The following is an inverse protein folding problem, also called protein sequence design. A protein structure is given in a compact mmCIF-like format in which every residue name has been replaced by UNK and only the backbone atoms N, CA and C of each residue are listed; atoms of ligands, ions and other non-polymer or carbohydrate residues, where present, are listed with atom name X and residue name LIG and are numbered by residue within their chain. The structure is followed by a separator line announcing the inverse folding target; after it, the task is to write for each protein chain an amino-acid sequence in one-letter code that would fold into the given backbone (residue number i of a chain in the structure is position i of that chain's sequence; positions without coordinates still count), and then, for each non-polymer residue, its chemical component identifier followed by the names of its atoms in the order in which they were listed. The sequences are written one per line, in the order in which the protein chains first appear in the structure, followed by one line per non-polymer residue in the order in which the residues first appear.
data_IF_422366936411
#
_entry.id   IF_422366936411
#
_cell.length_a   1.000
_cell.length_b   1.000
_cell.length_c   1.000
_cell.angle_alpha   90.00
_cell.angle_beta   90.00
_cell.angle_gamma   90.00
#
_symmetry.space_group_name_H-M   'P 1'
#
loop_
_entity.id
_entity.type
_entity.pdbx_description
1 polymer ?
#
# COMPACT_ATOMS: atom_id res chain seq x y z
N UNK A 1 8.55 -6.37 -10.64
CA UNK A 1 9.67 -6.01 -10.56
C UNK A 1 9.74 -4.71 -10.84
N UNK A 2 10.74 -4.19 -9.74
CA UNK A 2 10.90 -2.59 -9.87
C UNK A 2 12.66 -1.97 -9.46
N UNK A 3 13.00 -1.41 -10.14
CA UNK A 3 14.52 -1.21 -10.57
C UNK A 3 14.33 -0.03 -9.78
N UNK A 4 15.28 0.19 -9.38
CA UNK A 4 15.91 1.71 -8.68
C UNK A 4 17.14 1.48 -8.83
N UNK A 5 17.45 3.15 -9.00
CA UNK A 5 18.84 3.76 -9.26
C UNK A 5 18.91 5.07 -8.74
N UNK A 6 20.56 5.43 -9.01
CA UNK A 6 21.11 6.80 -8.62
C UNK A 6 19.93 7.95 -9.55
N UNK A 7 19.67 8.87 -9.37
CA UNK A 7 18.90 9.70 -9.75
C UNK A 7 19.99 10.43 -10.99
N UNK A 8 21.39 10.85 -10.49
CA UNK A 8 22.13 10.89 -11.19
C UNK A 8 22.02 10.82 -12.68
N UNK A 9 22.36 9.16 -12.66
CA UNK A 9 22.82 8.03 -14.05
C UNK A 9 21.62 7.49 -14.43
N UNK A 10 20.16 7.80 -13.58
CA UNK A 10 18.64 7.70 -14.26
C UNK A 10 18.26 8.72 -15.31
N UNK A 11 17.44 7.69 -16.44
CA UNK A 11 16.72 7.58 -17.74
C UNK A 11 15.54 7.55 -17.22
N UNK A 12 15.00 7.02 -15.48
CA UNK A 12 13.51 7.00 -14.94
C UNK A 12 12.98 8.39 -15.42
N UNK A 13 11.38 7.80 -15.66
CA UNK A 13 10.56 8.93 -15.79
C UNK A 13 10.14 8.59 -14.58
N UNK A 14 10.00 8.56 -13.65
CA UNK A 14 9.66 9.20 -11.96
C UNK A 14 10.98 9.05 -10.93
N UNK A 15 10.78 10.13 -10.04
CA UNK A 15 11.82 10.24 -9.16
C UNK A 15 11.11 9.87 -7.92
N UNK A 16 11.70 9.02 -6.89
CA UNK A 16 11.45 9.01 -5.46
C UNK A 16 11.71 10.40 -4.75
N UNK A 17 10.52 11.29 -4.19
CA UNK A 17 10.70 12.04 -3.43
C UNK A 17 11.13 11.89 -1.73
N UNK A 18 10.00 11.25 -1.58
CA UNK A 18 10.17 10.30 -0.28
C UNK A 18 9.56 9.07 -0.15
N UNK A 19 10.47 8.63 1.28
CA UNK A 19 9.30 6.89 1.48
C UNK A 19 9.19 7.10 3.32
N UNK A 20 8.48 6.36 2.94
CA UNK A 20 8.17 6.46 4.71
C UNK A 20 7.71 4.60 4.94
N UNK A 21 7.78 3.98 6.30
CA UNK A 21 8.22 3.03 6.99
C UNK A 21 7.58 3.33 8.34
N UNK A 22 6.50 2.29 8.77
CA UNK A 22 5.66 2.46 9.93
C UNK A 22 5.19 0.96 9.89
N UNK A 23 5.14 0.93 11.54
CA UNK A 23 4.93 -0.72 12.10
C UNK A 23 4.24 -0.47 13.77
N UNK A 24 3.15 -1.27 13.77
CA UNK A 24 2.47 -1.40 14.65
C UNK A 24 2.23 -2.90 15.53
N UNK A 25 2.43 -3.73 16.14
CA UNK A 25 2.54 -4.67 16.50
C UNK A 25 0.98 -4.99 16.68
N UNK A 26 0.47 -6.30 16.08
CA UNK A 26 -0.93 -6.95 15.95
C UNK A 26 -1.02 -8.18 15.35
N UNK A 27 -1.76 -9.14 16.49
CA UNK A 27 -2.31 -10.35 15.85
C UNK A 27 -3.49 -10.67 15.28
N UNK A 28 -4.06 -9.43 15.36
CA UNK A 28 -5.03 -9.62 13.86
C UNK A 28 -4.76 -10.12 12.41
N UNK A 29 -3.92 -9.94 11.50
CA UNK A 29 -3.26 -10.83 10.82
C UNK A 29 -2.20 -11.44 11.03
N UNK A 30 -1.77 -12.86 11.30
CA UNK A 30 -0.98 -13.51 11.12
C UNK A 30 -0.99 -14.74 10.79
N UNK A 31 0.86 -15.48 10.03
CA UNK A 31 0.89 -16.86 9.72
C UNK A 31 1.19 -17.42 11.07
N UNK A 32 0.70 -18.68 10.87
CA UNK A 32 1.43 -19.06 12.51
C UNK A 32 2.48 -20.20 12.03
N UNK A 33 2.49 -20.43 10.64
CA UNK A 33 3.23 -21.29 9.93
C UNK A 33 4.64 -20.72 9.68
N UNK A 34 5.42 -21.41 9.61
CA UNK A 34 6.73 -21.39 9.21
C UNK A 34 8.01 -21.80 9.92
N UNK A 35 8.70 -20.70 10.55
CA UNK A 35 10.26 -20.68 11.55
C UNK A 35 10.60 -20.92 12.71
N UNK A 36 9.01 -20.93 13.07
CA UNK A 36 8.59 -20.68 14.70
C UNK A 36 8.08 -22.03 14.58
N UNK A 37 7.27 -22.31 14.05
CA UNK A 37 6.62 -23.68 14.08
C UNK A 37 6.72 -24.35 13.28
N UNK A 38 8.18 -25.61 13.15
CA UNK A 38 8.56 -26.92 12.77
C UNK A 38 7.36 -27.78 12.53
N UNK A 39 7.27 -27.92 11.24
CA UNK A 39 5.94 -28.79 10.51
C UNK A 39 6.37 -30.09 11.50
N UNK A 40 7.53 -30.72 11.56
CA UNK A 40 7.69 -32.26 11.86
C UNK A 40 7.19 -32.08 13.37
N UNK A 41 7.03 -31.41 14.24
CA UNK A 41 6.57 -31.67 15.41
C UNK A 41 5.09 -31.27 15.87
N UNK A 42 4.28 -31.09 14.69
CA UNK A 42 2.67 -30.57 14.63
C UNK A 42 1.94 -31.57 13.77
N UNK A 43 1.11 -31.53 14.14
CA UNK A 43 -0.19 -31.68 13.01
C UNK A 43 -0.07 -31.01 11.65
N UNK A 44 -0.06 -31.30 10.85
CA UNK A 44 0.16 -30.84 9.39
C UNK A 44 -1.17 -29.97 8.87
N UNK A 45 -2.35 -30.36 9.62
CA UNK A 45 -3.79 -30.07 9.45
C UNK A 45 -4.23 -29.08 10.93
N UNK A 46 -3.13 -29.02 11.38
CA UNK A 46 -3.42 -28.18 12.35
C UNK A 46 -4.39 -26.76 11.93
N UNK A 47 -5.13 -25.78 12.90
CA UNK A 47 -5.90 -25.14 12.62
C UNK A 47 -4.56 -23.77 12.52
N UNK A 48 -3.96 -24.08 13.62
CA UNK A 48 -2.91 -22.91 14.10
C UNK A 48 -1.79 -22.52 13.17
N UNK A 49 -1.58 -23.12 12.21
CA UNK A 49 -0.92 -23.20 11.06
C UNK A 49 -1.23 -22.75 10.26
N UNK A 50 -2.52 -21.90 9.69
CA UNK A 50 -3.31 -21.38 8.60
C UNK A 50 -2.95 -19.74 9.34
N UNK A 51 -3.03 -19.03 7.69
CA UNK A 51 -3.50 -17.46 7.68
C UNK A 51 -4.37 -17.36 8.61
N UNK A 52 -4.39 -16.24 9.80
CA UNK A 52 -5.63 -15.45 10.65
C UNK A 52 -5.89 -14.76 10.04
N UNK A 53 -7.10 -14.04 10.00
CA UNK A 53 -7.08 -12.29 9.46
C UNK A 53 -8.95 -12.09 10.64
N UNK A 54 -8.20 -11.26 11.28
CA UNK A 54 -9.68 -10.36 12.30
C UNK A 54 -10.19 -9.46 10.90
N UNK A 55 -10.84 -9.64 9.90
CA UNK A 55 -11.00 -8.85 9.15
C UNK A 55 -11.83 -7.35 9.66
N UNK A 56 -12.65 -7.42 10.58
CA UNK A 56 -13.41 -6.21 11.74
C UNK A 56 -12.74 -5.47 11.72
N UNK A 57 -11.69 -6.21 12.95
CA UNK A 57 -10.93 -5.11 13.84
C UNK A 57 -9.61 -4.73 12.86
N UNK A 58 -9.22 -5.79 11.83
CA UNK A 58 -8.07 -5.68 10.75
C UNK A 58 -8.80 -3.72 9.87
N UNK A 59 -9.79 -3.83 9.70
CA UNK A 59 -10.63 -2.70 8.66
C UNK A 59 -10.57 -1.63 9.92
N UNK A 60 -11.27 -2.07 10.96
CA UNK A 60 -11.22 -0.61 11.85
C UNK A 60 -9.67 0.06 12.40
N UNK A 61 -8.70 -0.48 12.21
CA UNK A 61 -7.59 -0.29 12.98
C UNK A 61 -6.62 0.30 11.98
N UNK A 62 -6.43 -0.93 10.77
CA UNK A 62 -5.52 -0.32 9.29
C UNK A 62 -6.25 0.97 8.84
N UNK A 63 -7.31 1.19 8.30
CA UNK A 63 -7.91 2.10 7.41
C UNK A 63 -7.37 3.64 8.44
N UNK A 64 -7.47 3.67 9.26
CA UNK A 64 -7.21 5.38 10.13
C UNK A 64 -5.39 4.89 10.16
N UNK A 65 -4.62 4.11 10.35
CA UNK A 65 -3.69 4.32 10.46
C UNK A 65 -2.77 4.50 9.09
N UNK A 66 -3.04 3.66 7.84
CA UNK A 66 -2.64 3.88 6.73
C UNK A 66 -3.31 5.65 6.21
N UNK A 67 -3.92 5.96 6.74
CA UNK A 67 -4.95 7.31 6.07
C UNK A 67 -3.51 8.21 7.16
N UNK A 68 -3.52 8.40 8.19
CA UNK A 68 -2.78 9.09 8.91
C UNK A 68 -1.11 8.70 8.52
N UNK A 69 -0.54 7.95 7.98
CA UNK A 69 0.52 7.28 7.51
C UNK A 69 0.70 8.01 6.41
N UNK A 70 0.09 8.23 5.49
CA UNK A 70 -0.31 8.87 4.19
C UNK A 70 -0.16 10.35 4.37
N UNK A 71 -1.17 10.65 5.28
CA UNK A 71 -1.21 12.36 5.45
C UNK A 71 -0.09 12.84 6.18
N UNK A 72 0.65 12.14 7.13
CA UNK A 72 1.90 12.80 7.61
C UNK A 72 2.95 12.62 6.98
N UNK A 73 3.48 11.51 5.90
CA UNK A 73 4.22 11.52 5.03
C UNK A 73 4.69 13.09 4.03
N UNK A 74 3.21 13.04 3.25
CA UNK A 74 2.69 14.10 2.42
C UNK A 74 3.32 15.68 3.17
N UNK A 75 2.69 15.58 4.63
CA UNK A 75 3.03 16.67 5.47
C UNK A 75 4.54 17.18 5.65
N UNK A 76 5.14 15.62 5.46
CA UNK A 76 6.83 16.29 5.54
C UNK A 76 7.30 16.81 4.58
N UNK A 77 6.91 16.60 3.79
CA UNK A 77 7.09 16.90 2.60
C UNK A 77 6.79 18.31 1.88
N UNK A 78 5.57 18.96 2.49
CA UNK A 78 5.01 19.99 2.27
C UNK A 78 3.97 20.02 0.67
N UNK A 79 3.51 18.84 0.77
CA UNK A 79 2.76 18.40 -0.26
C UNK A 79 1.27 17.96 0.25
N UNK A 80 0.41 19.42 -0.51
CA UNK A 80 -0.81 18.96 -0.18
C UNK A 80 -1.46 17.77 -1.25
N UNK A 81 -2.47 17.10 -0.21
CA UNK A 81 -2.98 15.79 -0.75
C UNK A 81 -4.16 15.87 -2.01
N UNK A 82 -4.55 17.28 -2.44
CA UNK A 82 -4.67 18.04 -3.51
C UNK A 82 -4.02 17.63 -4.96
N UNK A 83 -3.06 18.12 -4.94
CA UNK A 83 -1.67 17.81 -5.37
C UNK A 83 -1.40 16.60 -5.89
N UNK A 84 -2.20 15.39 -5.50
CA UNK A 84 -1.79 13.98 -5.93
C UNK A 84 -2.34 13.46 -6.78
N UNK A 85 -2.25 13.36 -7.44
CA UNK A 85 -3.16 12.85 -8.97
C UNK A 85 -3.51 11.52 -8.82
N UNK A 86 -3.00 10.31 -8.12
CA UNK A 86 -3.29 8.98 -7.69
C UNK A 86 -2.41 8.41 -6.84
N UNK A 87 -3.38 7.35 -6.30
CA UNK A 87 -3.04 6.82 -4.97
C UNK A 87 -3.36 5.29 -5.31
N UNK A 88 -1.83 4.92 -5.34
CA UNK A 88 -1.92 3.26 -5.64
C UNK A 88 -1.80 2.76 -4.45
N UNK A 89 -2.97 2.33 -3.98
CA UNK A 89 -2.68 1.54 -2.80
C UNK A 89 -2.87 0.00 -2.28
N UNK A 90 -2.72 -0.91 -1.87
CA UNK A 90 -2.44 -2.18 -1.23
C UNK A 90 -3.53 -2.64 -1.90
N UNK A 91 -4.18 -3.94 -2.73
CA UNK A 91 -5.01 -3.89 -3.40
C UNK A 91 -6.06 -5.37 -2.30
N UNK A 92 -6.08 -5.29 -1.67
CA UNK A 92 -6.48 -6.05 -0.25
C UNK A 92 -8.24 -6.31 -0.26
N UNK A 93 -8.64 -4.70 -0.38
CA UNK A 93 -10.17 -4.65 0.10
C UNK A 93 -10.53 -3.10 -1.15
N UNK A 94 -11.54 -3.63 -1.98
CA UNK A 94 -12.29 -2.37 -2.28
C UNK A 94 -12.92 -1.23 -1.03
N UNK A 95 -13.25 -1.85 -0.25
CA UNK A 95 -14.12 -0.83 0.76
C UNK A 95 -12.82 0.16 1.15
N UNK A 96 -11.64 -0.83 2.00
CA UNK A 96 -11.05 -0.21 2.67
C UNK A 96 -10.07 1.05 1.95
N UNK A 97 -9.64 0.67 0.40
CA UNK A 97 -9.38 1.59 -0.63
C UNK A 97 -9.60 3.03 -0.77
N UNK A 98 -11.31 2.20 -0.97
CA UNK A 98 -12.35 3.82 -1.03
C UNK A 98 -12.61 4.43 -0.01
N UNK A 99 -11.88 4.03 0.98
CA UNK A 99 -12.42 4.45 2.72
C UNK A 99 -11.29 5.19 3.29
N UNK A 100 -9.89 4.58 2.59
CA UNK A 100 -8.99 5.52 3.00
C UNK A 100 -9.08 6.60 1.77
N UNK A 101 -9.12 6.68 1.01
CA UNK A 101 -8.75 7.62 0.14
C UNK A 101 -9.82 8.24 -0.10
N UNK A 102 -11.04 8.56 0.22
CA UNK A 102 -12.17 9.36 0.44
C UNK A 102 -11.52 10.09 1.81
N UNK A 103 -11.19 9.59 2.75
CA UNK A 103 -10.89 10.65 3.95
C UNK A 103 -9.68 11.27 3.47
N UNK A 104 -8.41 10.62 2.72
CA UNK A 104 -7.61 11.49 2.44
C UNK A 104 -8.09 12.84 1.92
N UNK A 105 -9.12 12.58 0.75
CA UNK A 105 -9.94 13.81 0.10
C UNK A 105 -10.45 14.16 0.27
N UNK A 106 -11.30 14.14 1.35
CA UNK A 106 -12.36 14.55 1.90
C UNK A 106 -13.31 14.29 1.18
N UNK A 107 -14.17 14.11 0.15
CA UNK A 107 -14.60 13.45 -1.33
C UNK A 107 -14.54 11.90 -1.01
N UNK A 108 -15.76 11.59 -2.14
CA UNK A 108 -15.15 10.05 -2.56
C UNK A 108 -14.08 10.46 -3.59
N UNK A 109 -13.15 9.04 -4.44
CA UNK A 109 -12.36 9.55 -5.02
C UNK A 109 -13.26 9.17 -6.33
N UNK A 110 -12.33 9.68 -7.61
CA UNK A 110 -13.09 9.44 -9.04
C UNK A 110 -11.87 7.93 -8.85
N UNK A 111 -12.34 7.33 -10.20
CA UNK A 111 -11.13 5.63 -10.36
C UNK A 111 -10.20 6.02 -11.13
N UNK A 112 -9.41 7.54 -11.68
CA UNK A 112 -8.49 7.67 -11.94
C UNK A 112 -7.55 8.07 -10.86
N UNK A 113 -8.00 8.74 -9.75
CA UNK A 113 -7.39 9.11 -8.40
C UNK A 113 -6.83 7.62 -7.59
N UNK A 114 -7.75 6.70 -7.37
CA UNK A 114 -7.49 5.57 -6.92
C UNK A 114 -7.89 4.08 -7.80
N UNK A 115 -6.98 3.88 -8.77
CA UNK A 115 -6.89 2.74 -9.47
C UNK A 115 -6.95 1.40 -8.77
N UNK A 116 -8.26 0.60 -9.46
CA UNK A 116 -8.55 -0.86 -8.52
C UNK A 116 -8.25 -1.89 -9.47
N UNK A 117 -7.10 -2.63 -9.68
CA UNK A 117 -6.67 -4.05 -9.91
C UNK A 117 -7.15 -5.19 -9.66
N UNK A 118 -7.86 -5.81 -8.23
CA UNK A 118 -8.66 -6.84 -7.57
C UNK A 118 -9.29 -7.24 -8.85
N UNK A 119 -10.23 -6.58 -9.77
CA UNK A 119 -11.12 -7.69 -10.53
C UNK A 119 -10.03 -8.32 -11.37
N UNK A 120 -8.79 -7.89 -11.66
CA UNK A 120 -8.09 -8.48 -12.85
C UNK A 120 -6.56 -9.67 -12.09
N UNK A 121 -6.16 -9.38 -10.94
CA UNK A 121 -5.06 -9.87 -9.99
C UNK A 121 -5.43 -10.11 -8.96
N UNK A 122 -6.56 -9.72 -8.20
CA UNK A 122 -6.93 -10.59 -6.94
C UNK A 122 -6.30 -9.78 -6.03
N UNK A 123 -6.15 -10.61 -4.41
CA UNK A 123 -4.93 -10.16 -3.65
C UNK A 123 -3.83 -9.80 -3.74
N UNK A 124 -2.48 -9.84 -4.46
CA UNK A 124 -1.08 -10.35 -4.92
C UNK A 124 0.04 -9.80 -3.47
N UNK A 125 -0.64 -9.25 -2.51
CA UNK A 125 0.27 -8.97 -1.31
C UNK A 125 0.62 -7.48 -1.60
N UNK A 126 1.67 -7.23 -1.17
CA UNK A 126 2.85 -5.56 -1.32
C UNK A 126 2.70 -5.45 -3.27
N UNK A 127 2.76 -6.86 -4.04
CA UNK A 127 2.82 -6.38 -5.64
C UNK A 127 1.88 -5.50 -5.97
N UNK A 128 0.47 -5.65 -5.55
CA UNK A 128 -0.85 -5.24 -5.69
C UNK A 128 -0.82 -3.80 -6.46
N UNK A 129 -0.44 -2.99 -5.27
CA UNK A 129 -0.11 -1.44 -5.17
C UNK A 129 1.28 -1.18 -6.48
N UNK A 130 1.86 -2.04 -6.55
CA UNK A 130 3.09 -1.59 -7.52
C UNK A 130 2.41 -2.55 -9.62
N UNK A 131 1.38 -3.28 -9.38
CA UNK A 131 1.01 -4.27 -10.89
C UNK A 131 -0.43 -2.36 -10.69
N UNK A 132 -1.11 -1.74 -10.03
CA UNK A 132 -1.53 -0.70 -9.98
C UNK A 132 -0.56 0.52 -10.57
N UNK A 133 0.66 0.79 -9.88
CA UNK A 133 1.29 1.73 -10.38
C UNK A 133 1.63 1.52 -12.25
N UNK A 134 2.72 0.21 -12.63
CA UNK A 134 2.35 -0.04 -13.51
C UNK A 134 1.50 -0.04 -14.50
N UNK A 135 0.61 0.00 -14.42
CA UNK A 135 -0.58 -0.04 -15.61
C UNK A 135 -1.58 0.75 -15.49
N UNK A 136 -0.94 2.01 -15.04
CA UNK A 136 -1.99 3.46 -14.59
C UNK A 136 -1.32 4.92 -14.65
N UNK A 137 0.39 4.28 -14.58
CA UNK A 137 1.57 5.76 -14.58
C UNK A 137 1.52 6.29 -16.01
N UNK A 138 1.36 5.74 -17.06
CA UNK A 138 1.44 6.46 -18.33
C UNK A 138 1.04 7.76 -19.00
N UNK A 139 -0.29 8.35 -18.06
CA UNK A 139 -1.00 9.71 -18.26
C UNK A 139 -0.38 10.59 -17.28
N UNK A 140 0.96 10.29 -16.73
CA UNK A 140 1.33 11.19 -16.02
C UNK A 140 2.24 12.19 -16.46
N UNK A 141 1.81 13.78 -16.58
CA UNK A 141 3.25 14.37 -17.15
C UNK A 141 4.16 14.75 -15.54
N UNK A 142 4.78 15.82 -16.42
CA UNK A 142 5.87 16.00 -15.96
C UNK A 142 5.28 17.25 -14.32
N UNK A 143 5.94 16.55 -13.60
CA UNK A 143 5.48 17.74 -11.88
C UNK A 143 4.11 16.58 -11.71
N UNK A 144 3.43 16.09 -12.24
CA UNK A 144 2.41 15.09 -11.61
C UNK A 144 3.13 13.96 -10.81
N UNK A 145 2.64 13.96 -9.44
CA UNK A 145 2.59 13.10 -8.50
C UNK A 145 1.95 12.49 -8.25
N UNK A 146 2.67 11.19 -7.36
CA UNK A 146 1.35 9.95 -7.34
C UNK A 146 2.33 9.70 -5.72
N UNK A 147 0.99 8.59 -4.73
CA UNK A 147 1.53 8.18 -3.82
C UNK A 147 1.15 6.05 -4.24
N UNK A 148 2.61 5.64 -3.73
CA UNK A 148 2.52 3.89 -3.60
C UNK A 148 2.08 3.68 -2.07
N UNK A 149 1.56 3.32 -2.02
CA UNK A 149 1.39 2.66 -0.43
C UNK A 149 0.54 1.13 -0.42
N UNK A 150 1.83 0.34 1.10
CA UNK A 150 1.51 -0.99 1.19
C UNK A 150 1.09 -1.23 2.38
N UNK A 151 0.26 -1.83 2.84
CA UNK A 151 0.01 -2.54 4.33
C UNK A 151 -0.15 -3.68 4.33
N UNK A 152 -0.24 -4.70 5.69
CA UNK A 152 -0.33 -5.54 5.67
C UNK A 152 0.22 -6.08 7.58
N UNK A 153 0.43 -7.47 7.54
CA UNK A 153 0.68 -8.27 8.30
C UNK A 153 1.80 -7.38 9.33
N UNK A 154 1.67 -7.22 10.82
CA UNK A 154 2.12 -6.44 11.64
C UNK A 154 1.41 -5.34 12.76
N UNK A 155 0.78 -4.52 12.20
CA UNK A 155 0.51 -4.25 11.49
C UNK A 155 1.82 -3.79 10.62
N UNK A 156 2.06 -3.49 9.22
CA UNK A 156 3.27 -2.66 8.63
C UNK A 156 2.46 -1.89 7.74
N UNK A 157 3.06 -0.18 7.27
CA UNK A 157 2.45 0.44 6.34
C UNK A 157 3.58 0.74 5.76
N UNK A 158 4.02 1.10 4.13
CA UNK A 158 4.85 1.92 3.95
C UNK A 158 4.33 2.93 3.04
N UNK A 159 5.06 3.69 2.70
CA UNK A 159 4.73 4.55 1.46
C UNK A 159 5.68 5.24 0.74
N UNK A 160 5.54 5.66 -0.58
CA UNK A 160 6.79 6.03 -1.55
C UNK A 160 5.84 7.22 -2.45
N UNK A 161 6.35 8.36 -1.93
CA UNK A 161 5.48 9.60 -2.38
C UNK A 161 6.39 9.67 -4.36
N UNK A 162 6.06 9.63 -4.99
CA UNK A 162 6.47 9.59 -6.55
C UNK A 162 6.67 11.12 -7.33
N UNK A 163 7.37 11.25 -8.15
CA UNK A 163 7.05 12.26 -8.95
C UNK A 163 7.28 12.26 -9.98
N UNK A 164 6.89 12.19 -11.22
CA UNK A 164 6.95 12.66 -12.57
C UNK A 164 7.85 13.61 -12.96
N UNK A 165 9.25 13.11 -13.80
CA UNK A 165 9.95 13.72 -14.48
C UNK A 165 9.90 14.84 -15.56
#
# INVERSE_FOLDING_TARGET
AVIIERDSSSESAFEIIGTKLQTKFSNNIRNNFGFLNLPEDSDPDASDKLFIQQGRSVFKEVVPMVQDHIADHLSKFNINILDIKRLWLHQANLNMNQLIAKRLLGRDPEDHEMPITLNDYANTSSAGSIIAFHLTKDDFVTDDMGVISSFGAGYSVGSVILRKK
#
